data_IF_256324028125
#
_entry.id   IF_256324028125
#
_cell.length_a   1.000
_cell.length_b   1.000
_cell.length_c   1.000
_cell.angle_alpha   90.00
_cell.angle_beta   90.00
_cell.angle_gamma   90.00
#
_symmetry.space_group_name_H-M   'P 1'
#
loop_
_entity.id
_entity.type
_entity.pdbx_description
1 polymer ?
#
# COMPACT_ATOMS: atom_id res chain seq x y z
N UNK A 1 -3.00 -2.71 25.75
CA UNK A 1 -4.17 -1.55 24.73
C UNK A 1 -4.54 -1.56 24.24
N UNK A 2 -6.09 -1.44 24.68
CA UNK A 2 -7.04 -1.84 23.77
C UNK A 2 -7.69 -0.32 23.16
N UNK A 3 -8.34 -0.11 22.00
CA UNK A 3 -9.10 0.98 22.13
C UNK A 3 -9.92 0.42 20.74
N UNK A 4 -10.58 1.72 20.14
CA UNK A 4 -11.70 1.72 19.49
C UNK A 4 -11.86 2.38 18.71
N UNK A 5 -12.11 2.47 16.72
CA UNK A 5 -11.92 3.30 16.18
C UNK A 5 -13.57 3.39 14.63
N UNK A 6 -13.67 4.59 14.56
CA UNK A 6 -14.57 3.71 13.34
C UNK A 6 -13.90 4.45 12.46
N UNK A 7 -14.23 3.93 11.01
CA UNK A 7 -13.57 4.05 10.17
C UNK A 7 -14.41 4.48 9.53
N UNK A 8 -14.18 5.73 8.41
CA UNK A 8 -15.71 6.15 7.41
C UNK A 8 -15.02 5.30 6.06
N UNK A 9 -16.23 5.01 5.54
CA UNK A 9 -16.05 4.37 4.26
C UNK A 9 -15.46 5.08 2.79
N UNK A 10 -14.70 4.09 2.43
CA UNK A 10 -13.53 4.40 1.64
C UNK A 10 -12.63 5.46 2.25
N UNK A 11 -12.52 5.21 3.62
CA UNK A 11 -11.50 6.32 3.97
C UNK A 11 -10.19 5.12 4.30
N UNK A 12 -8.89 5.58 4.88
CA UNK A 12 -7.90 3.97 5.13
C UNK A 12 -7.46 5.25 6.27
N UNK A 13 -7.13 4.50 7.34
CA UNK A 13 -6.16 4.69 8.51
C UNK A 13 -5.12 3.27 8.81
N UNK A 14 -4.21 4.20 8.72
CA UNK A 14 -2.69 3.77 8.91
C UNK A 14 -2.15 3.58 10.23
N UNK A 15 -1.86 2.37 10.91
CA UNK A 15 -0.73 2.08 11.65
C UNK A 15 0.20 1.86 11.17
N UNK A 16 1.32 3.35 12.17
CA UNK A 16 2.30 3.61 11.31
C UNK A 16 3.91 2.22 11.78
N UNK A 17 4.65 1.85 11.26
CA UNK A 17 5.94 1.03 11.03
C UNK A 17 6.53 1.95 12.42
N UNK A 18 5.85 1.70 13.64
CA UNK A 18 7.36 2.37 14.76
C UNK A 18 6.42 1.84 16.17
N UNK A 19 6.18 -0.08 16.09
CA UNK A 19 6.16 -0.94 17.61
C UNK A 19 7.22 -2.00 17.63
N UNK A 20 8.27 -1.53 17.95
CA UNK A 20 9.39 -2.45 18.30
C UNK A 20 8.97 -3.43 19.42
N UNK A 21 8.09 -3.13 20.32
CA UNK A 21 7.50 -4.01 21.04
C UNK A 21 6.31 -4.68 21.06
N UNK A 22 5.37 -5.26 20.22
CA UNK A 22 4.26 -5.27 19.80
C UNK A 22 4.57 -7.20 19.39
N UNK A 23 3.78 -7.82 20.85
CA UNK A 23 3.86 -9.48 20.89
C UNK A 23 2.56 -9.97 20.31
N UNK A 24 1.59 -9.22 20.09
CA UNK A 24 0.55 -9.34 19.48
C UNK A 24 -0.91 -8.11 19.02
N UNK A 25 -0.93 -8.09 17.83
CA UNK A 25 -1.94 -7.13 17.56
C UNK A 25 -3.26 -7.79 17.24
N UNK A 26 -4.04 -7.61 17.73
CA UNK A 26 -5.25 -7.82 16.74
C UNK A 26 -6.19 -6.79 16.35
N UNK A 27 -7.43 -7.31 15.14
CA UNK A 27 -8.26 -6.17 14.59
C UNK A 27 -9.18 -7.55 14.80
N UNK A 28 -10.60 -6.62 15.24
CA UNK A 28 -11.79 -6.95 15.12
C UNK A 28 -12.65 -6.31 14.72
N UNK A 29 -13.39 -6.65 13.06
CA UNK A 29 -14.61 -5.93 12.82
C UNK A 29 -15.82 -6.22 13.57
N UNK A 30 -15.98 -5.09 14.01
CA UNK A 30 -17.43 -4.98 15.24
C UNK A 30 -18.27 -4.49 14.43
N UNK A 31 -17.86 -3.65 12.92
CA UNK A 31 -18.86 -3.06 12.44
C UNK A 31 -19.97 -3.42 11.38
N UNK A 32 -20.44 -3.00 10.52
CA UNK A 32 -21.69 -3.69 9.65
C UNK A 32 -20.64 -3.85 8.38
N UNK A 33 -19.60 -3.55 7.86
CA UNK A 33 -19.37 -3.44 6.73
C UNK A 33 -17.80 -4.40 7.02
N UNK A 34 -17.19 -5.04 5.95
CA UNK A 34 -16.53 -5.44 5.80
C UNK A 34 -15.42 -5.02 5.91
N UNK A 35 -14.06 -5.47 6.55
CA UNK A 35 -13.17 -4.45 6.61
C UNK A 35 -11.38 -5.69 6.02
N UNK A 36 -10.97 -4.35 5.42
CA UNK A 36 -9.75 -4.79 4.30
C UNK A 36 -8.81 -4.74 5.19
N UNK A 37 -7.70 -5.09 5.01
CA UNK A 37 -6.15 -4.76 5.31
C UNK A 37 -5.16 -5.15 4.68
N UNK A 38 -4.03 -4.47 4.51
CA UNK A 38 -2.51 -4.31 3.71
C UNK A 38 -1.51 -3.83 4.07
N UNK A 39 -0.31 -4.18 3.56
CA UNK A 39 0.69 -3.48 3.75
C UNK A 39 0.25 -1.72 3.16
N UNK A 40 1.14 -0.98 4.39
CA UNK A 40 1.10 0.75 3.99
C UNK A 40 1.48 0.60 2.48
N UNK A 41 0.19 1.74 1.74
CA UNK A 41 0.58 2.73 0.80
C UNK A 41 1.46 3.55 0.95
N UNK A 42 2.92 3.11 0.69
CA UNK A 42 3.85 3.91 0.77
C UNK A 42 3.99 4.57 -0.97
N UNK A 43 3.54 5.77 -1.11
CA UNK A 43 4.33 6.47 -2.45
C UNK A 43 6.21 6.02 -2.00
N UNK A 44 6.36 5.69 -3.13
CA UNK A 44 7.97 5.55 -3.65
C UNK A 44 7.98 6.24 -4.59
N UNK A 45 9.05 7.17 -4.29
CA UNK A 45 9.44 7.85 -5.72
C UNK A 45 10.68 7.56 -5.96
N UNK A 46 11.18 7.77 -7.41
CA UNK A 46 11.93 6.93 -7.93
C UNK A 46 12.66 8.09 -8.85
N UNK A 47 13.80 8.20 -9.55
CA UNK A 47 13.77 9.00 -10.68
C UNK A 47 14.69 8.14 -11.69
N UNK A 48 14.22 8.29 -13.28
CA UNK A 48 14.16 7.21 -14.38
C UNK A 48 14.51 7.95 -15.96
N UNK A 49 14.77 7.60 -16.00
CA UNK A 49 14.92 7.98 -17.81
C UNK A 49 13.51 6.89 -18.54
N UNK A 50 13.27 7.71 -19.58
CA UNK A 50 11.78 7.65 -20.71
C UNK A 50 11.96 7.48 -22.02
N UNK A 51 11.57 7.43 -22.58
CA UNK A 51 11.65 6.89 -24.20
C UNK A 51 9.93 6.89 -24.62
N UNK A 52 9.69 7.99 -25.34
CA UNK A 52 8.13 7.65 -25.87
C UNK A 52 8.14 6.52 -26.93
N UNK A 53 6.77 5.91 -26.70
CA UNK A 53 6.79 4.88 -27.21
C UNK A 53 7.28 3.58 -26.62
N UNK A 54 7.84 3.57 -25.96
CA UNK A 54 8.27 2.63 -24.51
C UNK A 54 7.56 2.26 -23.33
N UNK A 55 7.53 0.79 -22.99
CA UNK A 55 6.56 1.19 -21.78
C UNK A 55 7.93 0.87 -20.51
N UNK A 56 9.06 0.58 -20.80
CA UNK A 56 10.09 0.33 -20.01
C UNK A 56 10.55 1.74 -19.24
N UNK A 57 11.16 1.89 -18.18
CA UNK A 57 11.39 3.36 -17.56
C UNK A 57 13.07 2.41 -16.62
N UNK A 58 13.90 3.33 -17.37
CA UNK A 58 14.83 2.89 -16.48
C UNK A 58 15.56 3.94 -15.29
N UNK A 59 15.76 3.23 -14.13
CA UNK A 59 15.91 3.35 -12.61
C UNK A 59 17.24 3.84 -13.11
N UNK A 60 17.48 5.12 -12.61
CA UNK A 60 18.80 6.21 -12.19
C UNK A 60 18.97 5.96 -10.88
N UNK A 61 17.68 5.79 -9.79
CA UNK A 61 17.34 5.88 -8.69
C UNK A 61 16.61 4.60 -7.78
N UNK A 62 17.40 3.87 -6.69
CA UNK A 62 15.97 2.97 -6.47
C UNK A 62 15.52 2.93 -4.90
N UNK A 63 15.97 4.54 -4.63
CA UNK A 63 15.57 4.91 -3.37
C UNK A 63 14.51 4.44 -2.40
N UNK A 64 13.39 4.17 -2.82
CA UNK A 64 12.04 3.75 -2.98
C UNK A 64 11.84 2.43 -3.28
N UNK A 65 12.54 1.71 -3.86
CA UNK A 65 12.36 0.01 -4.54
C UNK A 65 10.94 0.16 -4.90
N UNK A 66 10.55 0.46 -6.04
CA UNK A 66 8.71 0.32 -6.63
C UNK A 66 8.79 -0.97 -7.17
N UNK A 67 7.80 -1.85 -6.91
CA UNK A 67 6.89 -3.05 -6.44
C UNK A 67 6.21 -3.22 -7.76
N UNK A 68 5.58 -4.47 -8.65
CA UNK A 68 4.89 -4.40 -9.09
C UNK A 68 3.32 -4.23 -8.94
N UNK A 69 2.65 -3.67 -9.36
CA UNK A 69 1.16 -3.34 -8.93
C UNK A 69 0.61 -1.72 -8.69
N UNK A 70 1.73 -1.17 -8.50
CA UNK A 70 1.59 0.13 -8.22
C UNK A 70 1.52 1.00 -9.42
N UNK A 71 0.44 2.00 -9.06
CA UNK A 71 0.48 3.12 -9.75
C UNK A 71 1.72 4.20 -10.27
N UNK A 72 1.28 4.46 -11.17
CA UNK A 72 2.63 5.20 -11.80
C UNK A 72 2.65 6.78 -12.03
N UNK A 73 2.74 7.60 -11.68
CA UNK A 73 2.75 9.23 -12.31
C UNK A 73 4.14 9.82 -12.61
N UNK A 74 4.24 10.34 -13.84
CA UNK A 74 5.63 11.17 -13.98
C UNK A 74 5.28 12.51 -15.68
N UNK A 75 6.18 13.11 -15.18
CA UNK A 75 5.97 13.77 -17.00
C UNK A 75 6.53 13.04 -17.02
N UNK A 76 5.70 13.03 -18.89
CA UNK A 76 5.51 12.11 -19.83
C UNK A 76 5.47 10.77 -20.02
N UNK A 77 4.79 10.45 -18.71
CA UNK A 77 4.17 8.70 -18.55
C UNK A 77 2.62 8.97 -18.90
N UNK A 78 2.08 8.13 -19.42
CA UNK A 78 1.29 7.96 -19.51
C UNK A 78 -0.02 8.08 -18.56
N UNK A 79 -1.19 8.73 -18.55
CA UNK A 79 -1.95 9.10 -17.25
C UNK A 79 -2.19 6.92 -16.49
N UNK A 80 -2.73 7.02 -15.58
CA UNK A 80 -3.33 5.83 -14.87
C UNK A 80 -2.36 4.47 -15.53
N UNK A 81 -0.95 5.16 -15.21
CA UNK A 81 0.12 3.89 -15.45
C UNK A 81 0.15 2.94 -14.45
N UNK A 82 0.17 1.62 -14.75
CA UNK A 82 0.94 0.36 -13.62
C UNK A 82 1.79 0.19 -13.89
N UNK A 83 2.79 -0.60 -12.61
CA UNK A 83 3.80 -1.06 -12.92
C UNK A 83 3.50 -2.72 -13.00
N UNK A 84 3.72 -3.26 -13.87
CA UNK A 84 3.80 -4.55 -14.63
C UNK A 84 4.71 -5.79 -14.12
N UNK A 85 5.91 -5.18 -14.46
CA UNK A 85 7.23 -5.67 -13.33
C UNK A 85 8.17 -4.61 -12.77
N UNK A 86 9.00 -5.38 -12.25
CA UNK A 86 10.41 -4.42 -11.63
C UNK A 86 11.34 -5.32 -11.71
N UNK A 87 12.40 -5.50 -13.06
CA UNK A 87 13.48 -6.73 -13.29
C UNK A 87 14.94 -5.53 -12.84
N UNK A 88 15.76 -5.71 -12.15
CA UNK A 88 16.90 -4.88 -11.77
C UNK A 88 16.69 -3.50 -11.55
N UNK A 89 17.23 -2.72 -12.59
CA UNK A 89 17.18 -1.25 -12.72
C UNK A 89 15.93 -0.85 -14.04
N UNK A 90 15.32 -1.66 -14.22
CA UNK A 90 14.10 -1.49 -15.52
C UNK A 90 12.22 -1.83 -14.31
N UNK A 91 11.58 -0.92 -14.96
CA UNK A 91 10.35 -0.88 -14.35
C UNK A 91 9.50 -1.30 -15.81
N UNK A 92 8.49 -1.92 -15.86
CA UNK A 92 7.91 -2.13 -17.15
C UNK A 92 6.14 -1.81 -16.67
N UNK A 93 6.09 -0.88 -17.40
CA UNK A 93 4.49 -0.41 -16.96
C UNK A 93 3.43 -1.01 -18.34
N UNK A 94 2.01 -0.77 -18.29
CA UNK A 94 1.26 -1.28 -18.30
C UNK A 94 0.65 -0.42 -19.90
N UNK A 95 1.42 0.95 -19.98
CA UNK A 95 1.46 1.88 -20.93
C UNK A 95 2.37 2.18 -21.33
N UNK A 96 2.88 2.93 -22.56
CA UNK A 96 4.01 3.46 -23.22
C UNK A 96 4.13 4.61 -22.70
N UNK A 97 5.47 5.22 -22.43
CA UNK A 97 5.34 7.06 -22.05
C UNK A 97 4.72 7.40 -23.66
N UNK A 98 4.62 8.65 -23.11
CA UNK A 98 4.47 9.45 -24.31
C UNK A 98 5.06 10.74 -24.43
N UNK A 99 6.33 10.68 -23.85
CA UNK A 99 7.60 11.52 -24.01
C UNK A 99 9.00 10.64 -24.35
N UNK A 100 10.15 11.33 -23.95
CA UNK A 100 11.47 11.26 -23.87
C UNK A 100 12.04 12.04 -23.14
N UNK A 101 12.68 11.81 -22.15
CA UNK A 101 13.11 12.80 -21.02
C UNK A 101 14.00 11.48 -20.05
N UNK A 102 15.33 11.99 -19.92
CA UNK A 102 15.94 11.43 -18.26
C UNK A 102 15.95 12.27 -16.89
N UNK A 103 16.10 11.63 -16.41
CA UNK A 103 16.30 12.14 -14.79
C UNK A 103 14.65 12.84 -14.41
N UNK A 104 13.46 11.98 -15.13
CA UNK A 104 12.36 12.45 -14.41
C UNK A 104 12.26 11.73 -13.00
N UNK A 105 11.36 12.61 -12.44
CA UNK A 105 11.25 12.22 -10.80
C UNK A 105 9.52 11.48 -11.22
N UNK A 106 9.52 10.26 -11.14
CA UNK A 106 8.50 9.31 -10.81
C UNK A 106 7.85 8.99 -9.47
N UNK A 107 6.08 9.25 -9.20
CA UNK A 107 5.59 8.52 -8.01
C UNK A 107 5.09 7.50 -8.49
N UNK A 108 5.53 5.95 -7.55
CA UNK A 108 4.72 4.97 -7.52
C UNK A 108 4.38 4.79 -6.45
N UNK A 109 2.88 4.64 -6.62
CA UNK A 109 1.93 4.70 -5.33
C UNK A 109 1.39 3.04 -5.36
N UNK A 110 1.47 2.51 -4.05
CA UNK A 110 0.55 1.30 -3.91
C UNK A 110 -0.43 1.85 -4.27
N UNK A 111 -1.77 1.13 -4.59
CA UNK A 111 -3.60 0.95 -4.18
C UNK A 111 -3.31 -0.30 -3.65
N UNK A 112 -4.07 -0.28 -2.39
CA UNK A 112 -4.40 -1.07 -1.48
C UNK A 112 -6.24 -0.56 -1.64
N UNK A 113 -7.10 -1.63 -1.75
CA UNK A 113 -8.55 -0.90 -1.59
C UNK A 113 -9.05 -3.00 -1.28
N UNK A 114 -10.85 -2.82 -1.79
CA UNK A 114 -11.43 -4.10 -1.16
C UNK A 114 -11.08 -4.93 -2.71
N UNK A 115 -10.52 -4.59 -3.58
CA UNK A 115 -9.78 -5.44 -4.78
C UNK A 115 -8.64 -6.20 -4.49
N UNK A 116 -7.54 -5.93 -3.70
CA UNK A 116 -6.58 -5.51 -3.51
C UNK A 116 -5.90 -6.30 -1.76
N UNK A 117 -6.72 -5.72 -0.95
CA UNK A 117 -7.24 -5.64 0.46
C UNK A 117 -7.24 -7.31 0.37
N UNK A 118 -7.19 -7.69 1.65
CA UNK A 118 -7.20 -9.43 2.82
C UNK A 118 -8.73 -8.54 3.38
N UNK A 119 -9.59 -9.51 3.49
CA UNK A 119 -10.89 -9.11 4.05
C UNK A 119 -10.89 -9.98 5.75
N UNK A 120 -11.47 -9.00 6.56
CA UNK A 120 -11.81 -9.57 7.83
C UNK A 120 -13.23 -9.01 7.86
N UNK A 121 -14.00 -10.23 7.71
CA UNK A 121 -15.54 -10.20 7.77
C UNK A 121 -16.33 -9.35 8.90
N UNK A 122 -17.28 -9.38 8.86
CA UNK A 122 -18.01 -8.65 10.27
C UNK A 122 -18.37 -9.65 11.32
N UNK A 123 -17.24 -9.14 12.78
CA UNK A 123 -17.50 -10.31 13.64
C UNK A 123 -16.15 -10.93 13.95
N UNK A 124 -15.55 -10.98 12.62
CA UNK A 124 -14.08 -11.58 12.72
C UNK A 124 -12.77 -11.25 13.52
N UNK A 125 -12.29 -11.60 14.35
CA UNK A 125 -10.73 -11.26 14.58
C UNK A 125 -9.88 -11.62 13.75
N UNK A 126 -8.81 -11.05 13.46
CA UNK A 126 -7.15 -11.18 13.29
C UNK A 126 -6.41 -11.17 13.88
N UNK A 127 -5.28 -12.02 14.14
CA UNK A 127 -4.52 -11.77 15.33
C UNK A 127 -3.78 -11.97 14.40
N UNK A 128 -2.24 -10.79 14.95
CA UNK A 128 -1.13 -10.48 13.86
C UNK A 128 0.12 -11.16 15.17
N UNK A 129 0.71 -12.07 14.92
CA UNK A 129 1.77 -12.66 16.09
C UNK A 129 3.26 -12.27 15.32
N UNK A 130 4.27 -12.59 15.76
CA UNK A 130 5.66 -12.57 15.12
C UNK A 130 5.83 -12.53 13.75
N UNK A 131 5.12 -13.19 12.93
CA UNK A 131 5.45 -13.65 11.92
C UNK A 131 4.97 -12.25 10.80
N UNK A 132 3.97 -11.56 11.09
CA UNK A 132 3.64 -10.03 10.46
C UNK A 132 4.23 -9.14 11.46
N UNK A 133 5.35 -9.28 12.67
CA UNK A 133 6.54 -8.52 12.78
C UNK A 133 7.37 -8.22 12.09
N UNK A 134 8.05 -8.97 11.05
CA UNK A 134 8.88 -8.80 9.95
C UNK A 134 8.85 -7.28 8.65
N UNK A 135 6.57 -7.57 8.52
CA UNK A 135 6.35 -6.74 7.70
C UNK A 135 5.45 -5.50 7.78
N UNK A 136 5.24 -5.96 8.98
CA UNK A 136 4.68 -4.29 10.25
C UNK A 136 6.31 -3.60 10.50
N UNK A 137 7.19 -3.99 10.80
CA UNK A 137 8.06 -3.06 10.88
C UNK A 137 8.95 -2.21 9.57
N UNK A 138 8.59 -2.99 8.47
CA UNK A 138 9.57 -2.73 7.33
C UNK A 138 8.48 -1.15 6.90
N UNK A 139 7.06 -1.23 6.65
CA UNK A 139 6.00 -0.65 6.04
C UNK A 139 4.97 -0.32 7.04
N UNK A 140 4.30 -0.98 8.32
CA UNK A 140 2.92 -1.02 8.86
C UNK A 140 2.35 -1.18 8.14
N UNK A 141 0.97 -0.91 8.42
CA UNK A 141 -0.34 -1.53 8.28
C UNK A 141 -1.78 -0.59 7.53
N UNK A 142 -2.46 -1.02 6.99
CA UNK A 142 -3.12 0.23 6.55
C UNK A 142 -4.97 -0.56 6.56
N UNK A 143 -5.67 0.30 7.12
CA UNK A 143 -7.51 -0.48 7.06
C UNK A 143 -7.96 0.25 6.39
N UNK A 144 -8.78 -0.29 5.65
CA UNK A 144 -9.86 0.07 4.48
C UNK A 144 -11.49 -0.39 4.59
N UNK A 145 -12.40 0.20 4.53
CA UNK A 145 -13.60 -0.34 4.22
C UNK A 145 -14.30 0.49 3.05
N UNK A 146 -15.48 -0.44 2.95
CA UNK A 146 -16.33 -0.39 1.84
C UNK A 146 -18.11 -0.26 2.20
N UNK A 147 -18.74 0.15 2.66
CA UNK A 147 -19.79 0.21 2.80
C UNK A 147 -20.46 1.63 3.30
N UNK A 148 -21.69 1.26 3.70
CA UNK A 148 -22.59 2.66 3.81
C UNK A 148 -22.69 3.17 5.27
N UNK A 149 -21.82 3.75 5.75
CA UNK A 149 -22.02 4.31 6.89
C UNK A 149 -20.39 4.04 7.80
N UNK A 150 -19.43 3.45 7.10
CA UNK A 150 -18.49 2.56 7.63
C UNK A 150 -18.30 1.97 8.36
N UNK A 151 -17.06 1.11 9.14
CA UNK A 151 -16.60 -0.06 9.64
C UNK A 151 -16.18 0.37 11.56
N UNK A 152 -16.55 -0.34 12.40
CA UNK A 152 -16.03 -0.21 13.96
C UNK A 152 -15.01 -1.03 13.90
N UNK A 153 -13.96 -0.92 13.95
CA UNK A 153 -12.62 -1.78 14.18
C UNK A 153 -12.15 -1.72 15.88
N UNK A 154 -12.05 -2.46 16.45
CA UNK A 154 -11.51 -2.70 17.56
C UNK A 154 -9.69 -3.06 17.80
N UNK A 155 -9.08 -2.48 17.83
CA UNK A 155 -8.02 -2.86 17.97
C UNK A 155 -6.88 -3.63 19.58
N UNK A 156 -6.79 -4.21 19.62
CA UNK A 156 -6.05 -4.83 20.99
C UNK A 156 -4.56 -5.12 20.26
N UNK A 157 -3.84 -4.25 21.28
CA UNK A 157 -2.10 -4.07 20.93
C UNK A 157 -1.77 -4.72 22.57
N UNK A 158 -1.00 -5.57 22.32
CA UNK A 158 -0.16 -5.94 23.67
C UNK A 158 1.48 -5.98 23.59
N UNK A 159 2.03 -5.25 24.48
CA UNK A 159 3.31 -4.37 24.46
C UNK A 159 4.19 -5.06 25.10
N UNK A 160 5.15 -5.50 25.40
CA UNK A 160 5.93 -6.42 26.07
C UNK A 160 6.76 -4.62 26.98
#
# INVERSE_FOLDING_TARGET
MQFQLTLPDGEYYRIQPQINNVNLLELTNDGPNTLYYGQVLQTVNVVGNIVSGSPVVTLTDRAGSPLQGMDVSGTGLAANSRILSVHGNKMTLDKDATATADGVAISCDATFDDATGIPIEVGVTKSFTSAIYRDFLQRGFELYTLGTGGTVVRILKLEN
#
